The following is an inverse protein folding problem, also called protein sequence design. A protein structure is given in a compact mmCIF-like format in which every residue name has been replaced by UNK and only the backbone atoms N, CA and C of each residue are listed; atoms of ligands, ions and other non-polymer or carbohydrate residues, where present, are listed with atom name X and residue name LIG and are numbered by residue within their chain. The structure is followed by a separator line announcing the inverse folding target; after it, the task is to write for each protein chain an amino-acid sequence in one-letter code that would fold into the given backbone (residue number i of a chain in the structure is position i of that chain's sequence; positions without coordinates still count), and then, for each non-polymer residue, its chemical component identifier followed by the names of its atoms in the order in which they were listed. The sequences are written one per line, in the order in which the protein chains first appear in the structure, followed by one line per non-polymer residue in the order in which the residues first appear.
data_IF_755906346085
#
_entry.id   IF_755906346085
#
_cell.length_a   1.000
_cell.length_b   1.000
_cell.length_c   1.000
_cell.angle_alpha   90.00
_cell.angle_beta   90.00
_cell.angle_gamma   90.00
#
_symmetry.space_group_name_H-M   'P 1'
#
loop_
_entity.id
_entity.type
_entity.pdbx_description
1 polymer ?
#
# COMPACT_ATOMS: atom_id res chain seq x y z
N UNK A 1 -29.95 10.20 5.66
CA UNK A 1 -28.80 9.75 5.61
C UNK A 1 -27.88 8.42 4.97
N UNK A 2 -28.89 7.22 4.99
CA UNK A 2 -28.06 5.87 4.82
C UNK A 2 -28.63 6.28 2.87
N UNK A 3 -28.66 6.93 2.00
CA UNK A 3 -28.79 6.43 0.49
C UNK A 3 -27.50 7.29 0.30
N UNK A 4 -26.94 8.24 0.94
CA UNK A 4 -25.83 9.12 0.26
C UNK A 4 -24.56 8.25 0.17
N UNK A 5 -24.63 7.44 1.65
CA UNK A 5 -23.23 6.05 1.49
C UNK A 5 -23.61 5.42 0.87
N UNK A 6 -24.68 4.60 0.46
CA UNK A 6 -25.17 3.53 -1.00
C UNK A 6 -24.31 4.25 -2.38
N UNK A 7 -24.52 5.34 -2.66
CA UNK A 7 -24.22 6.00 -3.60
C UNK A 7 -23.01 6.56 -3.52
N UNK A 8 -22.24 6.53 -2.79
CA UNK A 8 -20.89 6.88 -2.90
C UNK A 8 -19.99 5.40 -2.39
N UNK A 9 -20.43 4.07 -2.30
CA UNK A 9 -19.74 2.86 -2.40
C UNK A 9 -19.77 2.15 -3.69
N UNK A 10 -21.44 2.53 -4.26
CA UNK A 10 -21.28 2.21 -5.57
C UNK A 10 -20.63 2.95 -6.62
N UNK A 11 -19.83 4.36 -6.73
CA UNK A 11 -19.42 4.71 -7.41
C UNK A 11 -17.86 4.23 -7.20
N UNK A 12 -17.73 4.49 -5.53
CA UNK A 12 -16.27 3.58 -5.96
C UNK A 12 -16.06 1.79 -6.43
N UNK A 13 -17.38 1.53 -6.33
CA UNK A 13 -17.61 0.41 -6.73
C UNK A 13 -17.70 -0.37 -8.03
N UNK A 14 -18.06 0.65 -8.73
CA UNK A 14 -18.17 0.93 -10.42
C UNK A 14 -16.33 1.03 -10.88
N UNK A 15 -15.84 -0.06 -11.66
CA UNK A 15 -14.47 0.20 -12.24
C UNK A 15 -14.67 1.26 -13.33
N UNK A 16 -15.42 1.94 -13.98
CA UNK A 16 -14.87 3.38 -14.63
C UNK A 16 -14.62 4.41 -13.46
N UNK A 17 -15.04 4.62 -12.59
CA UNK A 17 -14.98 5.43 -11.64
C UNK A 17 -13.83 5.06 -10.44
N UNK A 18 -13.35 3.76 -10.16
CA UNK A 18 -12.41 3.47 -9.09
C UNK A 18 -10.93 4.12 -9.82
N UNK A 19 -10.72 3.90 -10.53
CA UNK A 19 -9.41 4.00 -11.29
C UNK A 19 -9.08 5.68 -10.97
N UNK A 20 -10.05 6.17 -11.84
CA UNK A 20 -9.67 7.93 -11.88
C UNK A 20 -9.33 8.33 -10.43
N UNK A 21 -10.39 7.78 -9.36
CA UNK A 21 -10.34 7.97 -8.36
C UNK A 21 -8.72 7.78 -7.83
N UNK A 22 -8.05 6.85 -7.65
CA UNK A 22 -6.96 6.17 -7.12
C UNK A 22 -5.62 7.33 -8.28
N UNK A 23 -6.15 7.33 -8.96
CA UNK A 23 -4.84 8.52 -10.00
C UNK A 23 -4.50 9.27 -9.46
N UNK A 24 -6.18 10.25 -9.14
CA UNK A 24 -6.00 11.31 -8.71
C UNK A 24 -5.33 11.77 -7.10
N UNK A 25 -5.71 10.88 -6.57
CA UNK A 25 -5.41 10.61 -5.11
C UNK A 25 -3.49 10.62 -5.25
N UNK A 26 -2.94 9.78 -5.96
CA UNK A 26 -1.91 9.22 -6.25
C UNK A 26 -0.33 10.36 -6.60
N UNK A 27 -1.47 11.29 -8.12
CA UNK A 27 -1.38 12.51 -8.19
C UNK A 27 -1.29 13.35 -7.37
N UNK A 28 -2.09 13.64 -6.47
CA UNK A 28 -2.25 14.54 -5.42
C UNK A 28 -1.19 14.75 -4.14
N UNK A 29 -0.67 12.89 -3.86
CA UNK A 29 -0.21 12.81 -2.58
C UNK A 29 1.35 13.28 -3.43
N UNK A 30 1.86 12.79 -4.55
CA UNK A 30 2.63 12.91 -5.53
C UNK A 30 3.25 14.89 -5.55
N UNK A 31 2.33 15.84 -5.78
CA UNK A 31 2.11 16.93 -5.88
C UNK A 31 2.26 17.69 -4.04
N UNK A 32 1.92 17.37 -3.47
CA UNK A 32 2.09 17.27 -2.49
C UNK A 32 3.49 17.61 -1.53
N UNK A 33 4.07 15.86 -2.12
CA UNK A 33 5.57 15.51 -1.62
C UNK A 33 6.37 16.29 -2.21
N UNK A 34 6.09 16.71 -3.73
CA UNK A 34 7.15 17.55 -4.11
C UNK A 34 6.80 19.20 -3.89
N UNK A 35 5.88 19.23 -3.64
CA UNK A 35 6.04 20.81 -2.95
C UNK A 35 6.76 21.22 -1.87
N UNK A 36 6.58 19.81 -0.90
CA UNK A 36 7.16 20.07 0.72
C UNK A 36 8.71 19.59 0.11
N UNK A 37 9.47 19.28 -0.60
CA UNK A 37 10.87 19.42 -1.10
C UNK A 37 11.20 17.46 -0.55
N UNK A 38 10.33 16.54 -0.39
CA UNK A 38 10.48 15.38 0.10
C UNK A 38 10.92 14.84 -1.24
N UNK A 39 11.14 13.43 -1.14
CA UNK A 39 11.72 12.36 -2.01
C UNK A 39 11.67 12.51 -3.71
N UNK A 40 12.48 12.87 -4.48
CA UNK A 40 12.68 13.14 -5.69
C UNK A 40 11.07 12.90 -6.28
N UNK A 41 10.17 13.62 -6.81
CA UNK A 41 8.53 13.90 -7.08
C UNK A 41 8.85 13.00 -8.47
N UNK A 42 9.56 12.66 -9.26
CA UNK A 42 9.69 11.39 -10.42
C UNK A 42 9.52 9.77 -9.99
N UNK A 43 10.17 9.84 -8.81
CA UNK A 43 10.21 8.74 -8.12
C UNK A 43 9.17 7.99 -7.48
N UNK A 44 8.24 9.04 -6.51
CA UNK A 44 6.98 9.19 -6.22
C UNK A 44 6.18 9.02 -7.13
N UNK A 45 5.80 9.43 -8.56
CA UNK A 45 4.64 9.60 -9.24
C UNK A 45 4.90 8.49 -9.94
N UNK A 46 6.35 7.81 -10.37
CA UNK A 46 6.22 6.55 -10.84
C UNK A 46 5.79 5.03 -9.93
N UNK A 47 6.23 5.44 -8.73
CA UNK A 47 6.33 4.46 -7.80
C UNK A 47 4.20 4.40 -7.57
N UNK A 48 3.87 5.67 -7.68
CA UNK A 48 2.33 6.21 -7.33
C UNK A 48 0.96 5.13 -8.39
N UNK A 49 2.04 5.63 -9.69
CA UNK A 49 1.09 4.81 -10.80
C UNK A 49 1.33 3.12 -10.96
N UNK A 50 2.34 2.84 -10.56
CA UNK A 50 2.72 1.44 -10.59
C UNK A 50 2.10 0.64 -9.66
N UNK A 51 1.52 1.28 -8.04
CA UNK A 51 0.68 0.92 -7.29
C UNK A 51 -0.50 0.77 -7.78
N UNK A 52 -1.69 2.06 -8.89
CA UNK A 52 -2.61 1.94 -9.31
C UNK A 52 -2.85 1.13 -9.69
N UNK A 53 -2.10 0.30 -10.89
CA UNK A 53 -2.80 -1.05 -11.40
C UNK A 53 -2.87 -2.43 -10.91
N UNK A 54 -2.14 -3.25 -9.83
CA UNK A 54 -2.53 -3.73 -9.26
C UNK A 54 -3.71 -3.62 -8.01
N UNK A 55 -3.63 -2.28 -7.48
CA UNK A 55 -4.74 -2.25 -6.40
C UNK A 55 -6.18 -1.81 -7.40
N UNK A 56 -6.30 -1.38 -8.48
CA UNK A 56 -7.26 -2.11 -9.69
C UNK A 56 -7.69 -2.93 -9.82
N UNK A 57 -6.34 -3.78 -10.35
CA UNK A 57 -6.79 -5.14 -10.52
C UNK A 57 -7.52 -6.01 -9.80
N UNK A 58 -7.24 -6.17 -8.52
CA UNK A 58 -7.17 -6.91 -7.32
C UNK A 58 -9.12 -6.47 -6.98
N UNK A 59 -9.05 -5.72 -7.32
CA UNK A 59 -10.89 -4.79 -6.62
C UNK A 59 -11.61 -4.81 -7.68
N UNK A 60 -11.41 -5.69 -9.20
CA UNK A 60 -12.12 -6.27 -10.02
C UNK A 60 -12.29 -7.47 -9.91
N UNK A 61 -11.02 -8.12 -9.61
CA UNK A 61 -10.68 -10.06 -9.89
C UNK A 61 -10.39 -10.44 -8.77
N UNK A 62 -9.97 -9.63 -7.95
CA UNK A 62 -9.16 -10.44 -6.71
C UNK A 62 -8.08 -11.58 -7.14
N UNK A 63 -7.68 -11.16 -7.90
CA UNK A 63 -6.49 -11.24 -8.43
C UNK A 63 -5.29 -10.43 -8.52
N UNK A 64 -3.88 -11.18 -8.04
CA UNK A 64 -2.94 -9.52 -8.69
C UNK A 64 -2.07 -10.70 -9.55
N UNK A 65 -1.58 -9.51 -10.69
CA UNK A 65 -0.99 -10.40 -11.81
C UNK A 65 0.84 -10.40 -11.18
N UNK A 66 1.39 -11.29 -11.16
CA UNK A 66 2.70 -11.09 -10.63
C UNK A 66 3.66 -10.47 -11.40
N UNK A 67 3.02 -9.91 -12.81
CA UNK A 67 3.63 -8.71 -13.64
C UNK A 67 4.01 -7.20 -13.22
N UNK A 68 2.87 -7.16 -12.42
CA UNK A 68 2.98 -5.56 -11.26
C UNK A 68 3.71 -5.80 -10.30
N UNK A 69 4.19 -7.29 -9.63
CA UNK A 69 4.37 -7.14 -8.23
C UNK A 69 6.30 -7.04 -9.20
N UNK A 70 6.60 -8.22 -10.22
CA UNK A 70 7.97 -8.07 -10.99
C UNK A 70 8.53 -6.41 -11.44
N UNK A 71 7.50 -6.02 -12.12
CA UNK A 71 7.61 -4.54 -12.30
C UNK A 71 7.68 -3.33 -11.79
N UNK A 72 7.09 -3.81 -10.60
CA UNK A 72 7.40 -2.16 -8.92
C UNK A 72 9.16 -3.07 -8.55
N UNK A 73 9.02 -4.66 -8.45
CA UNK A 73 10.47 -4.55 -7.58
C UNK A 73 11.38 -4.38 -8.74
N UNK A 74 11.65 -4.75 -10.02
CA UNK A 74 12.57 -4.51 -11.04
C UNK A 74 12.94 -2.92 -10.91
N UNK A 75 11.75 -2.20 -11.01
CA UNK A 75 11.96 -0.75 -10.99
C UNK A 75 12.60 -0.05 -9.94
N UNK A 76 12.34 -0.87 -9.06
CA UNK A 76 12.52 -0.11 -7.12
C UNK A 76 13.98 -0.73 -6.92
N UNK A 77 14.98 -1.77 -7.41
CA UNK A 77 16.21 -2.10 -7.55
C UNK A 77 16.75 -1.19 -8.32
N UNK A 78 16.12 -0.79 -9.37
CA UNK A 78 16.76 -0.04 -10.79
C UNK A 78 16.95 1.87 -9.90
N UNK A 79 16.00 2.18 -9.32
CA UNK A 79 15.69 3.53 -9.18
C UNK A 79 16.38 3.56 -7.67
N UNK A 80 16.30 2.91 -6.57
CA UNK A 80 16.78 3.20 -5.32
C UNK A 80 18.15 2.48 -5.86
N UNK A 81 19.11 3.04 -4.55
CA UNK A 81 20.35 2.94 -4.91
C UNK A 81 20.76 1.45 -3.97
N UNK A 82 21.10 0.52 -4.61
CA UNK A 82 21.53 -0.85 -4.12
C UNK A 82 22.39 -0.25 -2.40
N UNK A 83 21.91 -1.04 -1.64
CA UNK A 83 21.74 -1.36 -0.22
C UNK A 83 21.77 -2.23 0.22
N UNK A 84 22.43 -3.77 0.04
CA UNK A 84 22.17 -4.52 1.02
C UNK A 84 21.91 -4.57 2.13
N UNK A 85 22.65 -4.20 2.96
CA UNK A 85 21.72 -4.19 4.90
C UNK A 85 20.32 -3.82 4.30
N UNK A 86 19.72 -2.59 3.92
CA UNK A 86 18.76 -1.66 3.43
C UNK A 86 17.70 -2.81 3.52
N UNK A 87 17.98 -3.35 2.62
CA UNK A 87 16.86 -4.71 2.00
C UNK A 87 16.80 -5.97 2.35
N UNK A 88 17.83 -6.11 3.58
CA UNK A 88 17.96 -7.13 4.08
C UNK A 88 16.94 -6.91 5.78
N UNK A 89 17.56 -5.63 5.98
CA UNK A 89 16.35 -5.60 7.07
C UNK A 89 15.17 -4.72 7.18
N UNK A 90 14.68 -4.35 5.31
CA UNK A 90 13.46 -3.82 5.51
C UNK A 90 12.52 -5.40 4.90
N UNK A 91 13.50 -6.60 4.19
CA UNK A 91 12.30 -7.88 4.25
C UNK A 91 12.08 -8.70 5.00
N UNK A 92 13.35 -8.23 6.60
CA UNK A 92 13.17 -8.87 7.36
C UNK A 92 11.73 -8.78 8.18
N UNK A 93 11.80 -7.35 8.37
CA UNK A 93 10.91 -7.06 8.97
C UNK A 93 9.84 -7.23 8.31
N UNK A 94 9.09 -7.29 7.33
CA UNK A 94 8.57 -7.77 6.10
C UNK A 94 8.04 -9.38 6.19
N UNK A 95 8.74 -10.02 6.71
CA UNK A 95 8.95 -11.39 6.88
C UNK A 95 8.61 -11.61 7.82
N UNK A 96 8.98 -11.22 9.06
CA UNK A 96 8.85 -11.39 10.82
C UNK A 96 7.00 -10.90 10.81
N UNK A 97 6.30 -9.61 9.94
CA UNK A 97 4.82 -9.42 9.95
C UNK A 97 3.78 -10.64 9.20
N UNK A 98 4.51 -11.21 7.81
CA UNK A 98 3.92 -11.81 7.18
C UNK A 98 3.52 -13.60 8.33
N UNK A 99 4.83 -14.19 8.78
CA UNK A 99 5.16 -14.92 9.53
C UNK A 99 3.69 -14.59 10.81
N UNK A 100 3.78 -13.63 11.63
CA UNK A 100 3.12 -13.68 12.59
C UNK A 100 1.50 -13.78 11.54
N UNK A 101 1.25 -13.02 11.10
CA UNK A 101 -0.38 -13.28 10.41
C UNK A 101 -0.55 -14.49 10.20
N UNK A 102 0.73 -15.29 9.24
CA UNK A 102 0.35 -16.65 9.08
C UNK A 102 -0.13 -17.74 9.95
N UNK A 103 1.09 -17.59 11.40
CA UNK A 103 0.46 -17.59 12.50
C UNK A 103 -0.70 -18.13 13.10
N UNK A 104 -1.34 -16.22 13.40
CA UNK A 104 -2.53 -16.09 13.84
C UNK A 104 -3.43 -16.34 12.98
N UNK A 105 -3.67 -16.24 11.63
CA UNK A 105 -4.61 -17.37 10.52
C UNK A 105 -4.13 -18.32 10.44
N UNK A 106 -5.15 -19.35 11.01
CA UNK A 106 -5.41 -20.97 9.87
C UNK A 106 -5.80 -20.68 8.57
N UNK A 107 -5.23 -20.17 7.57
CA UNK A 107 -5.11 -20.20 6.55
C UNK A 107 -5.69 -18.82 5.77
N UNK A 108 -4.58 -18.20 4.75
CA UNK A 108 -5.26 -17.25 3.90
C UNK A 108 -4.79 -15.90 4.39
N UNK A 109 -3.46 -15.67 3.82
CA UNK A 109 -2.94 -14.79 3.74
C UNK A 109 -2.55 -14.92 1.94
N UNK A 110 -3.10 -13.99 1.22
CA UNK A 110 -3.41 -14.34 -0.19
C UNK A 110 -1.66 -14.12 -0.74
N UNK A 111 -1.69 -14.87 -1.12
CA UNK A 111 0.31 -14.91 -1.99
C UNK A 111 0.68 -13.96 -3.14
N UNK A 112 -0.85 -12.86 -3.40
CA UNK A 112 -0.54 -11.77 -4.23
C UNK A 112 0.16 -10.56 -3.19
N UNK A 113 -0.50 -10.45 -2.17
CA UNK A 113 -0.38 -9.68 -1.07
C UNK A 113 0.95 -9.23 -0.61
N UNK A 114 1.31 -10.89 -0.50
CA UNK A 114 3.07 -10.97 0.04
C UNK A 114 4.07 -10.34 -1.01
N UNK A 115 3.83 -10.86 -2.11
CA UNK A 115 4.76 -10.46 -3.50
C UNK A 115 4.34 -8.80 -3.80
N UNK A 116 3.26 -8.38 -3.37
CA UNK A 116 3.44 -6.93 -3.57
C UNK A 116 3.55 -6.13 -3.04
N UNK A 117 3.26 -6.45 -1.34
CA UNK A 117 4.30 -6.25 -0.28
C UNK A 117 5.79 -6.34 -0.57
N UNK A 118 5.99 -7.19 -1.10
CA UNK A 118 7.74 -7.42 -1.17
C UNK A 118 8.66 -6.29 -2.01
N UNK A 119 7.58 -6.15 -2.88
CA UNK A 119 8.08 -5.44 -4.20
C UNK A 119 7.89 -4.09 -3.83
N UNK A 120 6.63 -3.40 -3.00
CA UNK A 120 6.91 -2.37 -1.92
C UNK A 120 8.24 -2.31 -1.27
N UNK A 121 8.30 -2.64 -0.62
CA UNK A 121 9.06 -2.44 0.68
C UNK A 121 10.62 -2.36 -0.17
N UNK A 122 11.14 -2.80 -1.36
CA UNK A 122 12.11 -2.49 -2.31
C UNK A 122 12.24 -1.16 -2.55
N UNK A 123 11.04 -0.33 -2.52
CA UNK A 123 11.16 1.24 -2.34
C UNK A 123 11.26 2.10 -1.15
N UNK A 124 11.26 1.23 -0.25
CA UNK A 124 11.22 2.06 1.47
C UNK A 124 12.59 1.69 1.87
N UNK A 125 12.53 2.53 2.89
CA UNK A 125 13.48 2.21 4.37
C UNK A 125 12.69 1.01 5.24
N UNK A 126 13.94 0.65 5.73
CA UNK A 126 13.27 -0.24 7.02
C UNK A 126 12.06 -0.02 8.28
N UNK A 127 12.41 1.49 8.30
CA UNK A 127 11.37 2.65 8.97
C UNK A 127 10.24 2.78 8.21
N UNK A 128 10.34 3.14 7.25
CA UNK A 128 9.35 3.46 6.02
C UNK A 128 7.95 1.79 5.78
N UNK A 129 9.07 0.69 5.80
CA UNK A 129 7.81 -0.21 5.89
C UNK A 129 7.47 -0.59 7.19
N UNK A 130 7.82 -0.63 8.40
CA UNK A 130 6.63 -0.48 9.55
C UNK A 130 5.99 0.54 9.82
N UNK A 131 5.95 1.52 9.23
CA UNK A 131 4.77 2.77 9.20
C UNK A 131 4.06 1.91 7.24
N UNK A 132 4.46 1.32 6.27
CA UNK A 132 3.71 0.64 5.25
C UNK A 132 2.88 -0.38 6.16
N UNK A 133 3.50 -1.02 6.75
CA UNK A 133 2.78 -2.08 7.32
C UNK A 133 1.63 -1.79 8.61
N UNK A 134 1.89 -0.75 9.34
CA UNK A 134 1.07 -0.08 9.87
C UNK A 134 -0.37 0.76 9.59
N UNK A 135 -0.04 1.44 8.46
CA UNK A 135 -1.09 2.37 7.46
C UNK A 135 -1.96 1.03 6.53
N UNK A 136 -1.42 0.18 5.91
CA UNK A 136 -2.04 -0.42 5.37
C UNK A 136 -2.95 -1.54 6.07
N UNK A 137 -2.28 -1.77 6.89
CA UNK A 137 -3.06 -2.58 8.24
C UNK A 137 -4.49 -2.00 8.89
N UNK A 138 -4.12 -0.41 9.13
CA UNK A 138 -5.52 0.29 9.67
C UNK A 138 -5.82 0.50 8.79
N UNK A 139 -5.89 1.14 7.85
CA UNK A 139 -6.73 1.13 6.43
C UNK A 139 -7.51 -0.12 6.15
N UNK A 140 -6.86 -1.13 6.50
CA UNK A 140 -7.71 -1.91 5.95
C UNK A 140 -8.72 -2.16 7.37
N UNK A 141 -8.10 -2.64 8.23
CA UNK A 141 -8.85 -2.30 9.54
C UNK A 141 -10.14 -1.55 10.32
N UNK A 142 -9.98 -0.31 9.33
CA UNK A 142 -10.49 0.75 9.27
C UNK A 142 -12.14 0.17 8.22
N UNK A 143 -11.63 -0.10 7.32
CA UNK A 143 -12.80 -0.51 6.46
C UNK A 143 -13.74 -2.19 6.51
N UNK A 144 -12.42 -3.07 7.25
CA UNK A 144 -13.54 -4.24 7.96
C UNK A 144 -14.19 -4.09 8.28
N UNK A 145 -13.60 -3.50 9.89
CA UNK A 145 -14.91 -3.58 10.94
C UNK A 145 -15.69 -3.29 11.03
N UNK A 146 -16.62 -2.56 10.02
CA UNK A 146 -18.09 -1.94 9.98
C UNK A 146 -18.46 -3.05 9.28
N UNK A 147 -18.20 -3.61 8.26
CA UNK A 147 -18.72 -4.87 7.47
C UNK A 147 -19.05 -6.05 7.89
N UNK A 148 -17.82 -6.09 8.93
CA UNK A 148 -17.84 -7.39 9.59
C UNK A 148 -18.84 -6.97 10.76
N UNK A 149 -18.79 -5.94 11.51
CA UNK A 149 -20.39 -5.51 12.26
C UNK A 149 -21.63 -6.00 11.27
N UNK A 150 -21.66 -5.68 10.86
CA UNK A 150 -22.65 -5.76 9.36
C UNK A 150 -22.94 -6.81 8.92
N UNK A 151 -22.52 -7.99 9.62
CA UNK A 151 -22.54 -9.22 9.28
C UNK A 151 -22.54 -9.92 7.58
N UNK A 152 -21.92 -8.60 6.67
CA UNK A 152 -21.56 -8.41 5.36
C UNK A 152 -19.79 -9.51 5.18
N UNK A 153 -20.34 -10.58 5.19
CA UNK A 153 -18.83 -11.59 4.38
C UNK A 153 -18.71 -11.28 3.58
N UNK A 154 -18.23 -10.04 2.96
CA UNK A 154 -17.54 -9.94 1.37
C UNK A 154 -16.15 -10.85 2.02
N UNK A 155 -15.37 -11.22 1.21
CA UNK A 155 -13.94 -10.78 0.62
C UNK A 155 -13.91 -9.38 0.39
N UNK A 156 -12.70 -8.73 0.62
CA UNK A 156 -12.40 -7.30 0.49
C UNK A 156 -11.32 -7.87 -0.03
N UNK A 157 -10.59 -7.04 -1.54
CA UNK A 157 -9.61 -6.79 -1.80
C UNK A 157 -8.22 -5.87 -1.03
N UNK A 158 -7.11 -6.76 -0.43
CA UNK A 158 -6.21 -5.82 -0.20
C UNK A 158 -5.30 -5.24 -0.32
N UNK A 159 -4.99 -5.41 -1.99
CA UNK A 159 -4.00 -4.42 -2.35
C UNK A 159 -4.42 -3.40 -2.38
N UNK A 160 -5.46 -2.55 -2.58
CA UNK A 160 -5.48 -0.88 -2.36
C UNK A 160 -5.14 -0.39 -1.24
N UNK A 161 -5.30 -1.45 0.02
CA UNK A 161 -4.38 -0.64 1.18
C UNK A 161 -3.18 -0.87 1.10
N UNK A 162 -2.95 -2.07 0.80
CA UNK A 162 -1.36 -1.92 0.69
C UNK A 162 -0.49 -0.74 -0.72
N UNK A 163 -1.21 -0.25 -1.58
CA UNK A 163 -1.22 0.80 -2.33
C UNK A 163 -1.31 2.19 -1.26
N UNK A 164 -2.15 2.00 -0.63
CA UNK A 164 -2.39 3.39 0.38
C UNK A 164 -1.45 3.45 0.83
N UNK A 165 -1.14 2.45 1.79
CA UNK A 165 0.03 2.22 3.25
C UNK A 165 1.48 2.67 2.80
N UNK A 166 1.75 2.05 1.23
CA UNK A 166 2.72 2.54 0.57
C UNK A 166 2.76 3.30 0.15
N UNK A 167 2.28 4.19 -0.53
CA UNK A 167 2.45 5.90 -0.80
C UNK A 167 2.64 6.62 0.47
N UNK A 168 1.71 6.50 1.41
CA UNK A 168 2.00 7.02 2.28
C UNK A 168 3.26 6.83 3.21
N UNK A 169 3.65 5.56 3.17
CA UNK A 169 4.92 5.90 4.24
C UNK A 169 6.29 5.98 3.31
N UNK A 170 5.87 5.86 1.87
CA UNK A 170 6.89 7.18 0.53
C UNK A 170 6.91 8.44 1.16
N UNK A 171 5.37 8.57 0.94
CA UNK A 171 5.44 10.50 1.15
C UNK A 171 6.50 10.82 2.06
N UNK A 172 5.60 10.40 2.91
CA UNK A 172 5.97 11.05 4.67
C UNK A 172 6.58 10.38 6.05
N UNK A 173 7.17 8.84 5.28
CA UNK A 173 7.75 8.00 6.32
C UNK A 173 9.51 8.90 7.06
N UNK A 174 9.88 9.55 6.07
CA UNK A 174 10.89 9.98 6.90
C UNK A 174 10.07 11.25 7.79
N UNK A 175 9.70 12.05 7.26
CA UNK A 175 9.07 12.92 8.34
C UNK A 175 8.39 12.10 9.63
N UNK A 176 7.59 10.93 9.78
CA UNK A 176 7.32 10.88 10.55
C UNK A 176 8.38 10.39 11.80
N UNK A 177 9.41 9.31 10.99
CA UNK A 177 10.39 9.00 12.16
C UNK A 177 11.48 9.79 12.21
N UNK A 178 11.45 11.11 11.84
CA UNK A 178 12.32 12.26 12.06
C UNK A 178 11.57 12.73 13.44
N UNK A 179 10.24 13.14 13.10
CA UNK A 179 9.68 13.79 14.30
C UNK A 179 9.55 12.92 15.62
N UNK A 180 9.40 11.69 15.24
CA UNK A 180 9.27 10.25 16.54
C UNK A 180 10.43 10.32 16.85
N UNK A 181 11.56 10.52 16.36
CA UNK A 181 13.01 10.66 17.10
C UNK A 181 13.11 11.40 17.70
N UNK A 182 12.72 12.83 17.45
CA UNK A 182 12.87 14.11 17.62
C UNK A 182 12.53 13.95 19.53
N UNK A 183 11.29 13.54 19.53
CA UNK A 183 10.92 13.17 20.95
C UNK A 183 11.89 11.77 21.94
N UNK A 184 12.47 11.23 21.68
CA UNK A 184 13.60 10.00 22.57
C UNK A 184 14.52 10.91 22.76
#
# INVERSE_FOLDING_TARGET
MGNNIRGMLQCLGNPVYGFPCYIVLAALAVCVSSWLGYKGAAGGLLFSLLLCFPAWEDWNTRLISDAWSLALLGLGLIWQPFDGRRLLFSYAVLAAFWLILYACKRGGAGMGDVELSAAIACWLTPGEVVLFLWFSSAAGALCLLPLYLMKRQREIPFAPFLAAGGIMAYVWGQQIISWYISFC
#
